data_IF_510154810560
#
_entry.id   IF_510154810560
#
_cell.length_a   1.000
_cell.length_b   1.000
_cell.length_c   1.000
_cell.angle_alpha   90.00
_cell.angle_beta   90.00
_cell.angle_gamma   90.00
#
_symmetry.space_group_name_H-M   'P 1'
#
loop_
_entity.id
_entity.type
_entity.pdbx_description
1 polymer ?
#
# COMPACT_ATOMS: atom_id res chain seq x y z
N UNK A 1 21.54 7.36 2.52
CA UNK A 1 20.83 7.58 1.45
C UNK A 1 20.14 6.54 0.61
N UNK A 2 20.99 6.68 -0.45
CA UNK A 2 20.76 5.31 -1.53
C UNK A 2 20.94 3.97 -0.59
N UNK A 3 21.39 3.91 0.30
CA UNK A 3 21.99 2.29 0.96
C UNK A 3 20.40 2.16 2.22
N UNK A 4 19.33 2.59 2.38
CA UNK A 4 18.38 2.89 3.34
C UNK A 4 17.54 2.47 2.04
N UNK A 5 17.50 3.41 0.81
CA UNK A 5 16.04 3.14 -0.14
C UNK A 5 16.22 1.61 -1.11
N UNK A 6 17.69 1.12 -1.19
CA UNK A 6 17.79 -0.47 -1.61
C UNK A 6 17.37 -1.34 -0.57
N UNK A 7 17.67 -0.85 1.23
CA UNK A 7 17.35 -1.91 1.95
C UNK A 7 15.71 -1.84 2.23
N UNK A 8 14.62 -0.54 1.86
CA UNK A 8 13.51 -0.61 2.36
C UNK A 8 13.20 -1.66 1.01
N UNK A 9 13.50 -1.14 -0.05
CA UNK A 9 13.04 -2.19 -1.54
C UNK A 9 13.18 -3.58 -1.65
N UNK A 10 14.53 -4.18 -0.62
CA UNK A 10 14.53 -5.48 -0.04
C UNK A 10 14.11 -5.73 0.28
N UNK A 11 13.76 -5.23 1.70
CA UNK A 11 12.57 -5.30 2.69
C UNK A 11 10.93 -6.21 2.00
N UNK A 12 10.85 -4.42 1.37
CA UNK A 12 9.35 -5.11 0.62
C UNK A 12 9.37 -6.36 -0.04
N UNK A 13 10.34 -6.45 -0.59
CA UNK A 13 10.57 -7.84 -2.31
C UNK A 13 10.50 -9.14 -1.12
N UNK A 14 10.85 -8.98 -0.35
CA UNK A 14 11.39 -10.48 0.85
C UNK A 14 12.29 -10.86 0.28
N UNK A 15 13.60 -10.23 -0.09
CA UNK A 15 14.52 -10.46 -0.43
C UNK A 15 15.30 -10.64 0.47
N UNK A 16 15.49 -10.60 1.86
CA UNK A 16 16.13 -10.35 2.67
C UNK A 16 16.24 -11.72 3.81
N UNK A 17 17.08 -12.28 4.15
CA UNK A 17 17.33 -13.50 5.36
C UNK A 17 16.64 -12.48 6.40
N UNK A 18 15.95 -12.95 7.51
CA UNK A 18 16.22 -12.40 9.08
C UNK A 18 16.64 -12.14 9.78
N UNK A 19 17.77 -12.19 10.06
CA UNK A 19 19.34 -12.22 10.14
C UNK A 19 20.06 -10.53 9.57
N UNK A 20 19.91 -10.66 8.01
CA UNK A 20 20.00 -9.83 7.48
C UNK A 20 19.27 -8.54 7.78
N UNK A 21 18.05 -8.54 7.88
CA UNK A 21 16.91 -7.49 8.27
C UNK A 21 17.84 -6.50 9.39
N UNK A 22 18.00 -7.14 10.37
CA UNK A 22 18.28 -6.93 11.92
C UNK A 22 19.38 -6.05 11.67
N UNK A 23 20.18 -6.79 11.19
CA UNK A 23 22.07 -6.35 10.95
C UNK A 23 21.70 -5.39 10.40
N UNK A 24 21.20 -4.85 8.81
CA UNK A 24 21.35 -4.04 7.89
C UNK A 24 20.71 -2.74 8.90
N UNK A 25 19.09 -3.09 9.24
CA UNK A 25 18.75 -1.83 10.22
C UNK A 25 19.64 -1.18 11.40
N UNK A 26 20.14 -1.79 11.89
CA UNK A 26 20.95 -1.25 12.80
C UNK A 26 22.17 -0.19 12.30
N UNK A 27 22.81 -0.72 11.15
CA UNK A 27 23.71 -0.74 10.42
C UNK A 27 23.57 1.06 9.83
N UNK A 28 22.19 0.88 9.15
CA UNK A 28 21.01 2.05 8.71
C UNK A 28 20.59 3.36 9.85
N UNK A 29 20.36 2.35 11.24
CA UNK A 29 20.50 3.60 12.39
C UNK A 29 18.56 3.57 12.15
N UNK A 30 18.08 2.62 11.43
CA UNK A 30 16.53 2.23 11.56
C UNK A 30 15.71 1.21 13.24
N UNK A 31 14.89 1.90 13.03
CA UNK A 31 14.15 1.24 14.53
C UNK A 31 13.55 0.01 14.07
N UNK A 32 13.87 -1.18 14.83
CA UNK A 32 13.30 -1.71 14.13
C UNK A 32 11.98 -2.58 14.90
N UNK A 33 11.44 -1.92 16.52
CA UNK A 33 10.09 -2.14 17.12
C UNK A 33 9.00 -1.07 16.85
N UNK A 34 9.06 -0.35 16.13
CA UNK A 34 8.21 0.57 15.55
C UNK A 34 7.14 0.11 14.86
N UNK A 35 5.61 0.69 15.63
CA UNK A 35 4.74 0.71 14.57
C UNK A 35 4.26 1.14 13.42
N UNK A 36 3.96 0.28 11.87
CA UNK A 36 4.06 1.07 10.58
C UNK A 36 3.52 0.31 10.06
N UNK A 37 2.93 0.99 8.99
CA UNK A 37 1.61 0.30 8.00
C UNK A 37 2.23 0.58 6.66
N UNK A 38 1.98 0.03 5.44
CA UNK A 38 2.63 0.19 4.30
C UNK A 38 1.20 0.91 3.63
N UNK A 39 1.61 2.37 2.61
CA UNK A 39 0.32 2.76 1.41
C UNK A 39 0.74 2.61 0.76
N UNK A 40 0.20 2.28 -0.56
CA UNK A 40 0.54 1.93 -2.36
C UNK A 40 -0.55 2.61 -2.93
N UNK A 41 0.37 3.47 -3.54
CA UNK A 41 -0.26 4.76 -4.40
C UNK A 41 0.06 4.33 -5.85
N UNK A 42 -1.03 4.03 -6.78
CA UNK A 42 -0.91 3.83 -8.39
C UNK A 42 -1.61 5.26 -8.67
N UNK A 43 -0.48 5.30 -9.40
CA UNK A 43 -0.71 6.49 -10.35
C UNK A 43 -1.04 5.78 -11.87
N UNK A 44 -2.03 6.57 -12.55
CA UNK A 44 -1.97 5.74 -13.98
C UNK A 44 -1.13 5.87 -15.00
N UNK A 45 0.27 6.96 -14.92
CA UNK A 45 0.82 7.77 -15.69
C UNK A 45 2.27 6.78 -15.16
N UNK A 46 2.92 6.69 -16.08
CA UNK A 46 3.96 5.91 -15.99
C UNK A 46 5.41 6.57 -15.37
N UNK A 47 6.17 6.89 -14.78
CA UNK A 47 7.35 7.63 -14.12
C UNK A 47 6.67 8.81 -14.32
N UNK A 48 5.49 9.13 -13.44
CA UNK A 48 4.96 10.03 -12.78
C UNK A 48 5.91 10.93 -11.82
N UNK A 49 6.46 11.91 -12.09
CA UNK A 49 7.63 12.42 -11.45
C UNK A 49 6.86 13.40 -10.50
N UNK A 50 5.41 14.25 -10.44
CA UNK A 50 5.51 15.27 -10.24
C UNK A 50 4.68 14.16 -8.45
N UNK A 51 4.23 12.77 -8.67
CA UNK A 51 2.78 12.44 -8.20
C UNK A 51 4.26 12.00 -6.99
N UNK A 52 5.54 11.12 -7.09
CA UNK A 52 6.55 11.30 -6.30
C UNK A 52 6.95 12.53 -5.61
N UNK A 53 7.16 13.59 -6.10
CA UNK A 53 7.59 14.59 -5.89
C UNK A 53 6.30 15.30 -4.78
N UNK A 54 5.25 14.74 -5.04
CA UNK A 54 4.14 15.63 -3.91
C UNK A 54 4.15 14.51 -2.76
N UNK A 55 4.40 13.28 -2.90
CA UNK A 55 4.35 12.32 -1.40
C UNK A 55 5.80 12.62 -1.07
N UNK A 56 6.85 12.78 -1.11
CA UNK A 56 7.45 13.03 -1.05
C UNK A 56 7.73 14.32 0.06
N UNK A 57 7.00 15.22 -0.40
CA UNK A 57 6.83 16.97 0.45
C UNK A 57 5.87 16.88 1.11
N UNK A 58 5.13 15.32 1.12
CA UNK A 58 4.23 15.66 2.75
C UNK A 58 4.73 14.69 3.58
N UNK A 59 5.68 14.07 3.51
CA UNK A 59 5.92 13.01 4.31
C UNK A 59 7.65 12.95 4.89
N UNK A 60 8.25 13.60 3.93
CA UNK A 60 9.74 13.05 4.17
C UNK A 60 10.99 14.27 4.59
N UNK A 61 9.89 15.44 5.27
CA UNK A 61 10.98 15.78 6.19
C UNK A 61 10.77 16.07 7.52
N UNK A 62 9.98 15.34 8.11
CA UNK A 62 10.01 15.72 9.56
C UNK A 62 9.97 13.99 10.62
N UNK A 63 9.71 12.89 9.53
CA UNK A 63 9.36 11.46 10.01
C UNK A 63 10.19 10.35 9.67
N UNK A 64 9.80 9.45 10.06
CA UNK A 64 11.05 7.95 9.91
C UNK A 64 10.38 7.62 8.92
N UNK A 65 9.75 8.41 7.93
CA UNK A 65 9.11 7.57 6.84
C UNK A 65 10.14 7.29 5.76
N UNK A 66 9.90 5.86 4.52
CA UNK A 66 10.04 5.77 3.92
C UNK A 66 9.52 6.03 2.56
N UNK A 67 9.88 6.39 1.64
CA UNK A 67 9.06 6.51 0.36
C UNK A 67 10.25 5.99 -0.76
N UNK A 68 9.42 5.16 -1.32
CA UNK A 68 9.95 4.27 -2.75
C UNK A 68 9.20 3.46 -3.45
N UNK A 69 10.02 3.32 -4.97
CA UNK A 69 9.27 2.91 -5.90
C UNK A 69 9.87 1.73 -6.44
N UNK A 70 8.86 0.34 -6.66
CA UNK A 70 9.51 -0.96 -7.20
C UNK A 70 8.86 -0.84 -8.14
N UNK A 71 8.41 -0.23 -9.29
CA UNK A 71 7.86 -0.47 -10.50
C UNK A 71 7.82 1.11 -10.41
N UNK A 72 7.38 1.21 -12.20
CA UNK A 72 6.56 2.75 -12.97
C UNK A 72 5.26 3.15 -12.37
N UNK A 73 4.61 2.55 -12.09
CA UNK A 73 2.76 2.91 -12.05
C UNK A 73 2.80 3.29 -10.03
N UNK A 74 3.55 2.49 -9.08
CA UNK A 74 3.24 2.44 -7.93
C UNK A 74 4.26 3.38 -6.56
N UNK A 75 4.30 4.28 -5.83
CA UNK A 75 4.75 4.51 -5.14
C UNK A 75 4.35 3.95 -3.87
N UNK A 76 4.74 3.44 -2.66
CA UNK A 76 5.25 2.63 -1.95
C UNK A 76 5.70 4.22 -1.06
N UNK A 77 4.68 4.08 -0.13
CA UNK A 77 4.84 4.76 1.65
C UNK A 77 4.92 3.79 2.41
N UNK A 78 6.21 3.46 3.30
CA UNK A 78 6.15 2.90 4.45
C UNK A 78 6.35 3.85 5.98
N UNK A 79 5.05 4.30 6.36
CA UNK A 79 4.89 5.14 7.52
C UNK A 79 4.68 4.45 8.60
N UNK A 80 5.48 5.50 9.38
CA UNK A 80 5.17 5.62 10.94
C UNK A 80 4.10 5.25 11.63
N UNK A 81 3.37 4.40 12.25
CA UNK A 81 1.99 4.68 13.31
C UNK A 81 2.53 5.63 14.49
N UNK A 82 2.34 6.84 15.23
CA UNK A 82 2.28 6.82 15.98
C UNK A 82 1.41 5.94 17.20
N UNK A 83 1.49 6.18 18.61
CA UNK A 83 0.98 5.00 19.08
C UNK A 83 -0.88 5.98 19.77
N UNK A 84 -0.40 7.03 19.72
CA UNK A 84 -2.74 7.92 19.36
C UNK A 84 -2.91 7.74 17.37
N UNK A 85 -2.33 7.14 17.00
CA UNK A 85 -3.11 7.02 15.77
C UNK A 85 -3.70 5.96 15.66
N UNK A 86 -4.79 5.56 15.06
CA UNK A 86 -5.97 4.40 14.66
C UNK A 86 -5.57 4.34 13.37
N UNK A 87 -6.87 3.50 12.65
CA UNK A 87 -7.32 2.82 11.57
C UNK A 87 -8.11 4.61 10.86
N UNK A 88 -8.53 5.04 11.48
CA UNK A 88 -9.33 6.63 10.91
C UNK A 88 -8.23 7.65 10.57
N UNK A 89 -6.92 7.23 11.75
CA UNK A 89 -5.94 8.04 11.04
C UNK A 89 -5.49 7.99 9.89
N UNK A 90 -5.42 6.62 9.85
CA UNK A 90 -4.64 5.85 8.32
C UNK A 90 -5.40 6.45 7.22
N UNK A 91 -6.87 6.08 7.53
CA UNK A 91 -7.93 6.52 6.71
C UNK A 91 -7.98 8.12 5.72
N UNK A 92 -7.67 8.85 6.97
CA UNK A 92 -7.28 10.12 6.78
C UNK A 92 -5.59 10.75 5.76
N UNK A 93 -5.44 9.77 6.33
CA UNK A 93 -3.40 9.79 5.57
C UNK A 93 -3.75 9.66 4.34
N UNK A 94 -4.68 8.24 3.89
CA UNK A 94 -4.62 8.20 2.52
C UNK A 94 -5.96 8.96 1.86
N UNK A 95 -6.33 9.73 2.02
CA UNK A 95 -7.45 10.49 1.69
C UNK A 95 -6.78 11.93 1.56
N UNK A 96 -6.08 12.18 2.30
CA UNK A 96 -5.00 13.75 1.87
C UNK A 96 -3.56 13.65 0.71
N UNK A 97 -3.22 11.89 0.76
CA UNK A 97 -2.94 11.36 -0.65
C UNK A 97 -3.49 11.84 -1.83
N UNK A 98 -4.81 11.61 -1.65
CA UNK A 98 -5.78 10.80 -2.74
C UNK A 98 -5.91 12.70 -3.23
N UNK A 99 -6.45 13.16 -2.51
CA UNK A 99 -6.54 15.01 -2.76
C UNK A 99 -5.37 15.65 -3.11
N UNK A 100 -4.44 15.45 -2.60
CA UNK A 100 -3.10 16.65 -3.15
C UNK A 100 -2.47 15.48 -4.35
N UNK A 101 -2.89 14.09 -4.69
CA UNK A 101 -2.39 13.95 -5.89
C UNK A 101 -3.45 14.64 -7.17
N UNK A 102 -4.31 14.28 -6.89
CA UNK A 102 -5.97 15.01 -7.54
C UNK A 102 -5.71 16.48 -7.92
N UNK A 103 -5.71 17.19 -6.65
CA UNK A 103 -5.68 18.33 -6.92
C UNK A 103 -4.12 18.76 -7.88
N UNK A 104 -2.94 18.71 -7.36
CA UNK A 104 -1.69 19.18 -7.52
C UNK A 104 -0.96 18.85 -8.61
N UNK A 105 -0.90 17.50 -8.69
CA UNK A 105 -0.27 16.38 -9.70
C UNK A 105 -1.37 16.43 -10.55
N UNK A 106 -2.39 16.58 -10.88
CA UNK A 106 -3.38 16.63 -11.71
C UNK A 106 -3.37 15.15 -12.23
N UNK A 107 -3.18 14.03 -11.68
CA UNK A 107 -3.18 12.65 -12.16
C UNK A 107 -4.71 11.74 -11.29
N UNK A 108 -4.85 10.76 -12.09
CA UNK A 108 -5.82 10.03 -11.84
C UNK A 108 -5.38 8.76 -10.02
N UNK A 109 -5.85 8.87 -9.45
CA UNK A 109 -4.75 7.81 -8.15
C UNK A 109 -5.72 6.99 -7.38
N UNK A 110 -4.66 5.92 -7.12
CA UNK A 110 -5.47 4.90 -5.91
C UNK A 110 -4.85 4.56 -4.72
N UNK A 111 -5.25 5.06 -3.77
CA UNK A 111 -4.53 4.42 -2.03
C UNK A 111 -4.95 3.56 -2.18
N UNK A 112 -4.17 2.32 -1.44
CA UNK A 112 -4.62 1.52 -0.95
C UNK A 112 -3.73 0.89 0.41
N UNK A 113 -3.83 0.41 1.68
CA UNK A 113 -2.80 0.22 2.19
C UNK A 113 -3.65 -0.87 3.35
N UNK A 114 -2.27 -1.73 3.76
CA UNK A 114 -2.14 -2.75 4.64
C UNK A 114 -2.79 -2.67 6.48
N UNK A 115 -2.23 -3.83 7.21
CA UNK A 115 -2.33 -3.69 8.44
C UNK A 115 -1.30 -2.78 8.93
N UNK A 116 -1.24 -2.68 10.20
CA UNK A 116 -0.14 -2.24 10.67
C UNK A 116 0.29 -2.77 11.55
N UNK A 117 2.08 -3.20 11.80
CA UNK A 117 2.69 -3.73 12.21
C UNK A 117 3.59 -3.55 13.25
N UNK A 118 4.46 -4.44 14.12
CA UNK A 118 4.54 -3.86 15.33
C UNK A 118 6.29 -4.01 14.99
N UNK A 119 6.58 -5.18 13.71
CA UNK A 119 8.25 -5.15 13.58
C UNK A 119 8.81 -5.01 12.52
N UNK A 120 9.79 -4.19 12.13
CA UNK A 120 10.53 -4.34 10.24
C UNK A 120 10.50 -5.50 9.89
N UNK A 121 10.43 -7.14 10.09
CA UNK A 121 10.47 -8.16 9.27
C UNK A 121 9.28 -7.92 9.07
N UNK A 122 7.81 -7.62 9.69
CA UNK A 122 6.46 -7.74 9.37
C UNK A 122 6.22 -6.83 8.03
N UNK A 123 7.20 -6.23 7.50
CA UNK A 123 6.52 -4.96 7.25
C UNK A 123 6.61 -5.06 5.04
N UNK A 124 7.02 -6.66 5.09
CA UNK A 124 6.68 -6.89 3.63
C UNK A 124 4.85 -7.44 3.62
N UNK A 125 4.44 -8.01 5.14
CA UNK A 125 2.99 -8.65 5.00
C UNK A 125 2.79 -7.33 4.59
N UNK A 126 2.91 -6.30 5.42
CA UNK A 126 1.60 -4.70 4.94
C UNK A 126 1.85 -4.51 3.73
N UNK A 127 3.24 -4.33 3.15
CA UNK A 127 2.90 -4.49 1.13
C UNK A 127 2.05 -5.38 0.70
N UNK A 128 2.44 -6.65 1.09
CA UNK A 128 1.72 -7.55 0.09
C UNK A 128 0.36 -7.22 0.25
N UNK A 129 -0.67 -7.14 1.66
CA UNK A 129 -1.57 -6.67 1.75
C UNK A 129 -1.91 -5.65 1.46
N UNK A 130 -1.38 -4.42 1.09
CA UNK A 130 -1.82 -3.18 0.70
C UNK A 130 -2.16 -3.55 -1.14
N UNK A 131 -0.90 -4.68 -1.53
CA UNK A 131 -0.86 -5.02 -2.99
C UNK A 131 -2.48 -5.11 -3.19
N UNK A 132 -2.72 -6.39 -2.45
CA UNK A 132 -4.08 -7.14 -2.08
C UNK A 132 -5.36 -6.23 -2.10
N UNK A 133 -5.01 -5.11 -1.11
CA UNK A 133 -6.77 -4.53 -1.42
C UNK A 133 -6.47 -3.48 -2.93
N UNK A 134 -5.50 -2.95 -3.18
CA UNK A 134 -5.56 -2.21 -4.60
C UNK A 134 -5.80 -3.40 -5.75
N UNK A 135 -5.78 -4.33 -5.88
CA UNK A 135 -6.45 -5.38 -6.71
C UNK A 135 -7.88 -5.82 -6.59
N UNK A 136 -8.26 -6.11 -5.40
CA UNK A 136 -9.13 -6.63 -5.32
C UNK A 136 -9.98 -5.26 -5.23
N UNK A 137 -9.62 -4.08 -5.02
CA UNK A 137 -10.57 -3.04 -4.70
C UNK A 137 -10.92 -2.62 -6.30
N UNK A 138 -9.82 -2.85 -7.20
CA UNK A 138 -10.28 -2.63 -8.98
C UNK A 138 -11.60 -3.54 -9.22
N UNK A 139 -11.41 -4.79 -8.51
CA UNK A 139 -12.34 -5.55 -9.38
C UNK A 139 -13.67 -5.25 -8.45
N UNK A 140 -14.02 -5.32 -6.96
CA UNK A 140 -15.40 -4.96 -6.10
C UNK A 140 -15.71 -3.88 -5.63
N UNK A 141 -14.40 -3.17 -5.75
CA UNK A 141 -14.70 -1.76 -5.36
C UNK A 141 -14.13 -0.34 -6.35
N UNK A 142 -13.98 -0.54 -7.81
CA UNK A 142 -14.17 0.19 -8.90
C UNK A 142 -14.69 1.98 -8.83
N UNK A 143 -15.21 1.92 -7.89
CA UNK A 143 -15.61 3.26 -7.43
C UNK A 143 -15.02 4.03 -6.68
N UNK A 144 -14.34 3.41 -5.67
CA UNK A 144 -13.49 3.69 -4.71
C UNK A 144 -11.74 3.54 -5.06
N UNK A 145 -11.31 5.12 -4.41
CA UNK A 145 -9.52 5.51 -4.97
C UNK A 145 -9.33 5.14 -3.18
N UNK A 146 -9.76 4.52 -2.50
CA UNK A 146 -8.85 4.55 -0.95
C UNK A 146 -9.91 3.07 -0.28
N UNK A 147 -8.65 2.30 -0.41
CA UNK A 147 -9.12 0.68 0.29
C UNK A 147 -7.67 0.41 0.88
N UNK A 148 -8.86 -0.15 2.17
CA UNK A 148 -7.94 -0.37 2.92
C UNK A 148 -7.98 -2.19 3.13
N UNK A 149 -6.90 -2.74 3.49
CA UNK A 149 -6.74 -4.10 3.50
C UNK A 149 -7.86 -4.37 4.52
N UNK A 150 -8.33 -4.00 5.30
CA UNK A 150 -8.93 -4.85 6.65
C UNK A 150 -10.36 -4.49 6.34
N UNK A 151 -11.25 -3.62 5.04
CA UNK A 151 -12.31 -3.58 4.69
C UNK A 151 -12.41 -4.64 3.70
N UNK A 152 -12.01 -5.31 3.07
CA UNK A 152 -11.95 -6.47 1.83
C UNK A 152 -13.21 -7.16 2.14
N UNK A 153 -13.17 -7.86 3.16
CA UNK A 153 -14.41 -9.04 3.81
C UNK A 153 -14.03 -10.11 2.26
N UNK A 154 -14.64 -10.58 2.00
CA UNK A 154 -15.12 -11.53 1.37
C UNK A 154 -14.27 -11.57 -0.15
N UNK A 155 -13.97 -10.42 -0.65
CA UNK A 155 -13.25 -10.09 -1.63
C UNK A 155 -11.73 -10.55 -1.61
N UNK A 156 -11.19 -10.61 -0.05
CA UNK A 156 -9.82 -10.95 0.48
C UNK A 156 -9.40 -12.52 -0.31
N UNK A 157 -10.84 -13.50 0.56
CA UNK A 157 -10.39 -14.53 0.15
C UNK A 157 -10.72 -15.15 -1.16
N UNK A 158 -11.82 -14.50 -2.13
CA UNK A 158 -12.07 -14.90 -3.35
C UNK A 158 -10.98 -14.97 -4.04
N UNK A 159 -9.83 -13.63 -3.97
CA UNK A 159 -8.32 -13.24 -4.56
C UNK A 159 -8.01 -14.33 -4.85
N UNK A 160 -7.65 -14.90 -3.35
CA UNK A 160 -6.22 -16.24 -3.16
C UNK A 160 -6.86 -17.48 -4.13
N UNK A 161 -7.68 -17.64 -4.34
CA UNK A 161 -8.46 -18.67 -5.03
C UNK A 161 -7.66 -19.02 -6.46
N UNK A 162 -7.35 -19.72 -7.20
CA UNK A 162 -6.94 -19.99 -8.73
C UNK A 162 -7.99 -19.02 -9.69
N UNK A 163 -7.65 -18.37 -10.54
CA UNK A 163 -8.12 -17.93 -11.09
C UNK A 163 -9.62 -18.44 -11.88
N UNK A 164 -9.47 -19.97 -12.40
CA UNK A 164 -10.74 -20.40 -12.68
C UNK A 164 -11.81 -20.36 -11.79
N UNK A 165 -11.60 -20.69 -10.21
CA UNK A 165 -12.50 -20.27 -9.41
C UNK A 165 -13.23 -19.34 -8.74
N UNK A 166 -11.79 -18.57 -8.57
CA UNK A 166 -11.94 -16.88 -8.34
C UNK A 166 -13.34 -16.92 -9.72
N UNK A 167 -13.05 -16.71 -10.94
CA UNK A 167 -14.29 -16.45 -11.50
C UNK A 167 -15.26 -16.68 -11.62
N UNK A 168 -15.74 -18.34 -11.49
CA UNK A 168 -16.60 -19.34 -10.95
C UNK A 168 -17.44 -18.36 -9.77
N UNK A 169 -16.87 -18.17 -8.91
CA UNK A 169 -17.06 -17.54 -7.52
C UNK A 169 -17.61 -16.15 -7.68
N UNK A 170 -16.92 -14.96 -8.63
CA UNK A 170 -17.86 -14.08 -8.91
C UNK A 170 -19.22 -14.63 -9.19
N UNK A 171 -19.07 -15.10 -10.62
CA UNK A 171 -20.55 -15.13 -11.11
C UNK A 171 -21.42 -15.59 -10.14
N UNK A 172 -21.25 -16.54 -9.35
CA UNK A 172 -22.54 -17.00 -8.17
C UNK A 172 -23.12 -15.99 -7.45
N UNK A 173 -21.75 -15.27 -6.93
CA UNK A 173 -22.22 -14.48 -6.07
C UNK A 173 -22.93 -13.11 -6.03
N UNK A 174 -22.36 -12.69 -7.56
CA UNK A 174 -23.38 -11.49 -8.25
C UNK A 174 -24.46 -11.97 -9.05
N UNK A 175 -24.51 -13.53 -9.29
CA UNK A 175 -25.77 -13.58 -9.91
C UNK A 175 -25.77 -13.61 -11.38
N UNK A 176 -24.68 -13.56 -11.97
CA UNK A 176 -24.21 -13.44 -13.37
C UNK A 176 -24.10 -12.00 -14.06
N UNK A 177 -23.88 -10.90 -12.29
CA UNK A 177 -23.60 -9.76 -13.20
C UNK A 177 -22.20 -9.58 -12.90
N UNK A 178 -21.35 -8.44 -13.34
CA UNK A 178 -20.29 -7.80 -13.49
C UNK A 178 -20.34 -7.26 -11.97
N UNK A 179 -19.13 -7.56 -11.47
CA UNK A 179 -18.55 -6.49 -10.32
C UNK A 179 -19.00 -4.99 -10.30
N UNK A 180 -18.83 -4.47 -11.40
CA UNK A 180 -19.06 -2.93 -11.89
C UNK A 180 -20.42 -3.22 -11.45
N UNK A 181 -20.90 -3.52 -11.78
CA UNK A 181 -22.27 -3.19 -11.23
C UNK A 181 -22.99 -3.56 -10.01
N UNK A 182 -22.38 -3.81 -9.13
CA UNK A 182 -22.41 -3.51 -7.68
C UNK A 182 -21.59 -2.20 -7.23
N UNK A 183 -21.28 -1.46 -7.71
CA UNK A 183 -20.15 -0.22 -7.42
C UNK A 183 -20.71 0.86 -7.07
N UNK A 184 -21.86 0.68 -6.75
CA UNK A 184 -22.39 2.33 -6.40
C UNK A 184 -22.73 2.59 -4.86
#
# INVERSE_FOLDING_TARGET
>A
RFDKDNFIKNLLLDNLLLVDIYNRAKKLHIETNVRRVVFLIETKQEKDVNALETVRSLFATKTKDFITAVDEKNIILVKEVKPNEDYADLEKTASVILDMLSSEAMTKVRVAYGTVVNDIKEVSRSYKEAKMALDVGKIFYNGKNVVAYGTLGIGRLIYQLPLPLCRMFIREIFDGKSPDEFDE
#
